data_IF_965850535822
#
_entry.id   IF_965850535822
#
_cell.length_a   1.000
_cell.length_b   1.000
_cell.length_c   1.000
_cell.angle_alpha   90.00
_cell.angle_beta   90.00
_cell.angle_gamma   90.00
#
_symmetry.space_group_name_H-M   'P 1'
#
loop_
_entity.id
_entity.type
_entity.pdbx_description
1 polymer ?
#
# COMPACT_ATOMS: atom_id res chain seq x y z
N UNK A 1 2.17 -10.81 13.27
CA UNK A 1 2.29 -10.79 12.05
C UNK A 1 1.87 -9.58 11.46
N UNK A 2 2.33 -8.81 10.94
CA UNK A 2 1.72 -7.86 10.45
C UNK A 2 1.17 -7.58 8.98
N UNK A 3 -0.30 -6.70 9.10
CA UNK A 3 -0.88 -6.16 7.90
C UNK A 3 0.40 -6.32 6.50
N UNK A 4 1.49 -5.65 6.50
CA UNK A 4 2.40 -5.70 5.61
C UNK A 4 2.56 -6.74 5.14
N UNK A 5 3.01 -7.91 6.26
CA UNK A 5 4.00 -9.37 5.79
C UNK A 5 2.63 -10.13 5.63
N UNK A 6 1.37 -9.83 5.55
CA UNK A 6 0.12 -10.39 5.26
C UNK A 6 0.43 -10.07 3.49
N UNK A 7 0.58 -9.06 2.99
CA UNK A 7 0.47 -8.55 1.83
C UNK A 7 1.61 -9.28 0.87
N UNK A 8 2.45 -8.96 1.49
CA UNK A 8 4.35 -9.64 1.08
C UNK A 8 3.74 -11.65 0.66
N UNK A 9 3.26 -12.21 1.61
CA UNK A 9 3.16 -13.57 1.54
C UNK A 9 1.71 -13.77 0.58
N UNK A 10 0.66 -13.06 0.34
CA UNK A 10 -0.28 -12.60 -0.48
C UNK A 10 0.23 -13.05 -2.06
N UNK A 11 1.35 -11.86 -1.97
CA UNK A 11 2.02 -11.74 -3.37
C UNK A 11 2.39 -13.57 -3.69
N UNK A 12 2.89 -13.73 -3.16
CA UNK A 12 3.42 -15.25 -3.56
C UNK A 12 2.94 -16.65 -3.73
N UNK A 13 1.22 -16.39 -4.01
CA UNK A 13 0.52 -17.19 -4.12
C UNK A 13 0.09 -17.08 -5.91
N UNK A 14 0.90 -18.38 -6.36
CA UNK A 14 1.19 -18.36 -7.88
C UNK A 14 -0.22 -19.54 -8.12
N UNK A 15 -0.85 -20.15 -7.61
CA UNK A 15 -1.85 -20.92 -8.14
C UNK A 15 -2.73 -20.14 -8.89
N UNK A 16 -2.76 -20.56 -10.28
CA UNK A 16 -3.42 -20.03 -11.52
C UNK A 16 -4.85 -20.09 -10.92
N UNK A 17 -5.89 -20.54 -10.07
CA UNK A 17 -7.06 -20.94 -9.98
C UNK A 17 -6.80 -19.89 -8.87
N UNK A 18 -6.14 -19.20 -8.21
CA UNK A 18 -6.18 -18.17 -7.11
C UNK A 18 -6.75 -16.50 -7.35
N UNK A 19 -5.72 -16.46 -8.78
CA UNK A 19 -5.48 -14.75 -9.15
C UNK A 19 -6.59 -14.45 -8.90
N UNK A 20 -8.37 -14.86 -8.81
CA UNK A 20 -8.95 -13.55 -8.39
C UNK A 20 -8.82 -13.37 -7.06
N UNK A 21 -8.47 -14.23 -6.02
CA UNK A 21 -8.49 -14.35 -4.96
C UNK A 21 -7.10 -13.27 -4.35
N UNK A 22 -6.52 -13.36 -4.94
CA UNK A 22 -4.89 -12.26 -4.88
C UNK A 22 -5.53 -10.55 -5.10
N UNK A 23 -6.08 -10.46 -5.95
CA UNK A 23 -6.65 -8.75 -6.12
C UNK A 23 -8.03 -8.90 -4.78
N UNK A 24 -8.60 -9.69 -4.62
CA UNK A 24 -9.46 -9.12 -3.41
C UNK A 24 -8.67 -8.78 -2.38
N UNK A 25 -7.66 -9.92 -1.87
CA UNK A 25 -7.57 -9.85 -0.83
C UNK A 25 -6.37 -8.72 -0.63
N UNK A 26 -5.54 -8.25 -1.57
CA UNK A 26 -4.83 -6.99 -1.24
C UNK A 26 -5.88 -6.14 -1.35
N UNK A 27 -6.67 -5.76 -2.00
CA UNK A 27 -8.02 -4.39 -1.59
C UNK A 27 -8.30 -4.66 -0.19
N UNK A 28 -8.80 -6.15 0.53
CA UNK A 28 -8.92 -6.09 1.94
C UNK A 28 -7.53 -5.64 2.81
N UNK A 29 -6.67 -6.06 3.10
CA UNK A 29 -5.39 -5.86 2.82
C UNK A 29 -5.23 -4.64 3.27
N UNK A 30 -4.61 -3.93 2.07
CA UNK A 30 -4.91 -2.34 2.05
C UNK A 30 -5.95 -1.27 2.31
N UNK A 31 -7.00 -1.78 2.35
CA UNK A 31 -8.25 -1.46 2.67
C UNK A 31 -8.10 -1.33 4.47
N UNK A 32 -7.84 -2.26 5.33
CA UNK A 32 -7.33 -2.33 6.12
C UNK A 32 -6.39 -1.48 7.07
N UNK A 33 -5.42 -1.60 6.28
CA UNK A 33 -4.16 -0.57 7.03
C UNK A 33 -4.78 1.01 6.47
N UNK A 34 -5.72 1.27 5.78
CA UNK A 34 -6.13 2.68 5.33
C UNK A 34 -6.96 2.86 6.73
N UNK A 35 -7.52 2.07 7.10
CA UNK A 35 -8.47 2.45 8.28
C UNK A 35 -7.60 2.61 9.51
N UNK A 36 -6.98 1.52 9.68
CA UNK A 36 -5.95 1.48 11.20
C UNK A 36 -5.12 2.79 11.22
N UNK A 37 -4.89 3.39 9.29
CA UNK A 37 -3.78 4.30 9.60
C UNK A 37 -5.00 5.50 10.05
N UNK A 38 -6.53 5.73 9.35
CA UNK A 38 -7.33 7.04 9.99
C UNK A 38 -7.40 6.93 11.84
N UNK A 39 -6.85 6.52 12.54
CA UNK A 39 -6.80 6.32 13.51
C UNK A 39 -5.46 6.34 14.35
N UNK A 40 -4.72 6.73 13.69
CA UNK A 40 -3.33 6.63 14.60
C UNK A 40 -3.25 8.08 15.17
N UNK A 41 -2.94 8.15 16.09
CA UNK A 41 -2.47 9.28 17.15
C UNK A 41 -1.00 9.59 16.99
N UNK A 42 -0.85 10.73 18.11
CA UNK A 42 0.82 10.97 18.06
C UNK A 42 1.45 10.25 18.50
N UNK A 43 0.55 9.57 19.51
CA UNK A 43 1.24 8.84 20.79
C UNK A 43 2.12 7.40 19.88
N UNK A 44 1.41 6.78 18.72
CA UNK A 44 1.73 5.82 18.38
C UNK A 44 2.89 6.01 17.23
N UNK A 45 3.18 7.14 16.62
CA UNK A 45 4.23 7.35 15.92
C UNK A 45 5.18 6.74 15.90
N UNK A 46 5.97 7.24 17.83
CA UNK A 46 6.97 6.35 18.03
C UNK A 46 7.17 4.99 17.62
N UNK A 47 6.32 3.82 17.89
CA UNK A 47 6.08 2.85 17.98
C UNK A 47 6.05 2.48 15.87
N UNK A 48 5.61 3.24 15.41
CA UNK A 48 5.37 3.29 14.19
C UNK A 48 6.43 3.46 13.28
N UNK A 49 7.24 4.11 13.71
CA UNK A 49 8.52 4.83 13.13
C UNK A 49 9.10 3.60 12.42
N UNK A 50 9.59 2.84 13.56
CA UNK A 50 10.33 1.58 13.33
C UNK A 50 9.58 0.73 11.93
N UNK A 51 8.69 0.44 12.17
CA UNK A 51 8.03 -0.78 11.19
C UNK A 51 7.67 0.57 9.61
N UNK A 52 7.13 1.76 9.78
CA UNK A 52 7.89 2.80 8.58
C UNK A 52 8.85 2.82 7.69
N UNK A 53 9.96 2.46 8.72
CA UNK A 53 11.23 2.13 8.06
C UNK A 53 10.98 1.22 7.41
N UNK A 54 10.86 -0.09 7.64
CA UNK A 54 11.25 -1.04 7.82
C UNK A 54 10.60 -1.78 6.22
N UNK A 55 8.99 -1.27 6.44
CA UNK A 55 8.04 -1.74 4.98
C UNK A 55 7.30 -0.68 4.83
N UNK A 56 7.32 0.72 5.20
CA UNK A 56 7.16 1.46 4.26
C UNK A 56 6.60 2.00 2.79
N UNK A 57 8.44 1.23 2.19
CA UNK A 57 8.47 1.18 0.88
C UNK A 57 7.43 -0.42 0.95
N UNK A 58 7.49 -1.32 0.65
CA UNK A 58 6.75 -2.58 0.82
C UNK A 58 5.03 -2.26 0.36
N UNK A 59 4.90 -1.32 1.65
CA UNK A 59 3.64 -0.97 1.90
C UNK A 59 2.87 0.07 0.69
N UNK A 60 3.74 0.68 0.28
CA UNK A 60 3.36 1.87 -0.82
C UNK A 60 3.42 1.28 -2.20
N UNK A 61 4.03 0.01 -2.65
CA UNK A 61 4.21 -0.19 -3.69
C UNK A 61 2.74 -1.29 -4.15
N UNK A 62 2.30 -2.06 -2.55
CA UNK A 62 0.60 -2.38 -2.71
C UNK A 62 -0.14 -1.64 -2.27
N UNK A 63 -0.30 0.19 -2.17
CA UNK A 63 -1.20 1.31 -2.07
C UNK A 63 -1.47 1.52 -3.70
N UNK A 64 -0.10 1.52 -4.63
CA UNK A 64 0.03 1.69 -5.85
C UNK A 64 -0.87 0.97 -6.76
N UNK A 65 -0.77 -0.56 -6.47
CA UNK A 65 -1.63 -1.82 -6.67
C UNK A 65 -2.90 -1.13 -6.38
N UNK A 66 -3.08 -1.25 -5.37
CA UNK A 66 -4.84 -0.70 -4.46
C UNK A 66 -5.80 0.21 -5.23
N UNK A 67 -4.70 1.80 -5.43
CA UNK A 67 -5.08 2.47 -6.36
C UNK A 67 -5.70 1.94 -7.85
N UNK A 68 -4.62 1.69 -8.53
CA UNK A 68 -4.84 0.80 -10.12
C UNK A 68 -6.23 -0.14 -10.02
N UNK A 69 -6.31 -1.31 -9.36
CA UNK A 69 -7.54 -1.65 -8.82
C UNK A 69 -8.31 -1.30 -9.02
N UNK A 70 -8.66 0.15 -7.37
CA UNK A 70 -9.59 0.96 -7.57
C UNK A 70 -10.55 1.67 -8.77
N UNK A 71 -9.93 2.08 -9.25
CA UNK A 71 -9.74 2.79 -10.28
C UNK A 71 -10.69 2.30 -11.89
N UNK A 72 -10.21 0.79 -11.57
CA UNK A 72 -10.93 -0.56 -12.30
C UNK A 72 -12.61 -0.57 -12.15
N UNK A 73 -12.80 -0.54 -10.70
CA UNK A 73 -14.21 -1.17 -9.84
C UNK A 73 -14.81 0.33 -9.57
N UNK A 74 -15.90 0.97 -10.41
CA UNK A 74 -16.77 1.72 -10.09
C UNK A 74 -17.50 0.68 -9.17
N UNK A 75 -17.79 1.21 -7.45
CA UNK A 75 -18.89 0.77 -6.84
C UNK A 75 -17.95 0.81 -5.33
N UNK A 76 -18.84 1.41 -4.33
CA UNK A 76 -18.92 1.43 -3.15
C UNK A 76 -17.57 0.99 -2.32
N UNK A 77 -16.66 1.88 -1.79
CA UNK A 77 -15.89 2.28 -0.70
C UNK A 77 -16.58 2.00 0.57
N UNK A 78 -16.11 0.68 1.47
CA UNK A 78 -16.59 1.03 2.61
C UNK A 78 -15.58 1.23 3.83
N UNK A 79 -14.39 1.49 2.97
CA UNK A 79 -12.83 2.10 3.90
C UNK A 79 -12.49 3.21 3.81
N UNK A 80 -12.27 3.92 4.92
CA UNK A 80 -11.86 5.33 4.19
C UNK A 80 -10.99 5.67 3.29
N UNK A 81 -11.14 6.44 2.48
CA UNK A 81 -10.78 6.98 1.23
C UNK A 81 -9.21 7.54 1.57
N UNK A 82 -8.43 7.21 0.69
CA UNK A 82 -6.95 7.64 0.31
C UNK A 82 -6.78 9.39 0.59
N UNK A 83 -7.89 9.88 0.59
CA UNK A 83 -8.39 11.73 0.84
C UNK A 83 -8.68 11.90 2.16
N UNK A 84 -9.07 10.91 2.75
CA UNK A 84 -9.53 10.80 3.80
C UNK A 84 -8.13 10.62 4.81
N UNK A 85 -7.73 9.58 4.48
CA UNK A 85 -6.46 8.71 5.65
C UNK A 85 -5.16 10.11 5.24
N UNK A 86 -4.91 11.02 3.94
CA UNK A 86 -4.73 11.75 3.85
C UNK A 86 -4.54 13.05 4.54
N UNK A 87 -5.77 13.23 4.38
CA UNK A 87 -6.23 14.76 5.51
C UNK A 87 -5.93 14.47 6.97
N UNK A 88 -6.38 13.14 7.20
CA UNK A 88 -6.02 13.02 8.77
C UNK A 88 -4.52 13.17 9.10
N UNK A 89 -3.46 12.27 8.16
CA UNK A 89 -1.96 12.47 8.75
C UNK A 89 -1.48 13.85 8.67
N UNK A 90 -1.70 15.03 7.66
CA UNK A 90 -2.01 16.02 7.43
C UNK A 90 -1.56 16.62 8.70
N UNK A 91 -2.96 16.71 9.18
CA UNK A 91 -3.63 17.28 10.58
C UNK A 91 -2.72 16.70 11.59
N UNK A 92 -2.22 15.44 11.84
CA UNK A 92 -1.79 15.41 12.75
C UNK A 92 0.24 15.72 12.59
N UNK A 93 0.66 16.04 11.27
CA UNK A 93 1.24 16.59 10.92
C UNK A 93 1.84 18.36 11.35
N UNK A 94 0.66 18.74 11.25
CA UNK A 94 0.35 19.78 11.76
C UNK A 94 0.26 20.06 13.32
N UNK A 95 -0.21 19.17 13.85
CA UNK A 95 0.06 18.66 15.62
C UNK A 95 1.53 18.52 15.70
N UNK A 96 2.40 17.70 15.38
CA UNK A 96 3.86 17.16 15.34
C UNK A 96 4.48 17.78 16.36
N UNK A 97 5.15 18.12 17.35
CA UNK A 97 6.00 18.40 18.48
C UNK A 97 7.23 18.00 17.86
N UNK A 98 7.73 16.62 17.70
CA UNK A 98 8.82 16.51 17.43
C UNK A 98 9.44 16.01 15.92
N UNK A 99 10.41 16.29 15.50
CA UNK A 99 11.16 16.16 14.30
C UNK A 99 10.57 14.48 14.03
N UNK A 100 10.68 13.63 14.87
CA UNK A 100 10.50 11.73 14.27
C UNK A 100 9.41 11.64 14.10
N UNK A 101 8.35 12.06 14.87
CA UNK A 101 7.07 12.23 14.71
C UNK A 101 6.51 12.56 12.95
N UNK A 102 7.62 14.12 12.60
CA UNK A 102 6.89 14.29 11.63
C UNK A 102 7.74 13.79 10.58
N UNK A 103 8.85 12.91 10.87
CA UNK A 103 9.47 12.27 9.84
C UNK A 103 8.86 10.84 9.30
N UNK A 104 8.06 10.47 10.47
CA UNK A 104 7.06 9.26 10.56
C UNK A 104 6.06 9.25 9.49
N UNK A 105 5.08 10.58 10.16
CA UNK A 105 4.37 11.19 9.41
C UNK A 105 4.59 11.19 7.82
N UNK A 106 5.35 11.88 7.30
CA UNK A 106 5.98 11.91 5.98
C UNK A 106 6.50 10.92 5.15
N UNK A 107 6.68 9.33 6.00
CA UNK A 107 6.68 8.50 5.30
C UNK A 107 5.63 7.71 5.08
N UNK A 108 4.38 7.51 6.40
CA UNK A 108 3.13 7.39 6.04
C UNK A 108 2.64 8.14 5.25
N UNK A 109 2.38 9.47 4.71
CA UNK A 109 2.26 10.40 3.57
C UNK A 109 2.43 9.95 2.58
N UNK A 110 3.84 9.11 2.27
CA UNK A 110 4.41 8.70 1.09
C UNK A 110 3.79 7.77 0.63
N UNK A 111 3.38 6.45 1.72
CA UNK A 111 3.43 5.19 1.62
C UNK A 111 1.66 5.03 1.50
N UNK A 112 0.90 5.82 2.07
CA UNK A 112 -0.49 5.79 1.68
C UNK A 112 -1.11 6.55 0.51
N UNK A 113 -0.32 7.81 0.06
CA UNK A 113 -0.94 8.30 -1.10
C UNK A 113 0.58 8.53 -1.78
N UNK A 114 0.70 7.22 -2.76
CA UNK A 114 1.72 7.14 -3.91
C UNK A 114 1.48 7.95 -4.73
N UNK A 115 2.29 8.79 -5.36
CA UNK A 115 2.50 9.53 -6.83
C UNK A 115 2.07 8.83 -7.83
N UNK A 116 1.01 8.91 -8.15
CA UNK A 116 0.03 8.02 -9.66
C UNK A 116 1.14 8.18 -10.95
N UNK A 117 1.59 9.24 -10.90
CA UNK A 117 2.68 9.56 -11.92
C UNK A 117 4.55 8.65 -12.27
N UNK A 118 4.21 7.93 -11.36
CA UNK A 118 5.87 7.18 -11.32
C UNK A 118 5.26 5.87 -12.50
N UNK A 119 5.53 6.39 -13.83
CA UNK A 119 5.16 5.78 -14.90
C UNK A 119 6.17 4.62 -14.65
N UNK A 120 5.86 3.09 -15.14
CA UNK A 120 6.29 2.03 -15.76
C UNK A 120 7.64 1.70 -15.26
N UNK A 121 7.68 0.51 -13.73
CA UNK A 121 8.70 0.12 -13.61
C UNK A 121 8.38 -1.18 -14.84
N UNK A 122 9.04 -1.15 -16.09
CA UNK A 122 8.74 -2.30 -17.20
C UNK A 122 8.65 -3.55 -16.65
N UNK A 123 7.36 -4.18 -17.07
CA UNK A 123 7.72 -5.64 -16.93
C UNK A 123 8.72 -6.19 -18.07
N UNK A 124 9.80 -7.09 -17.67
CA UNK A 124 10.41 -7.55 -18.88
C UNK A 124 9.31 -8.32 -19.51
N UNK A 125 9.14 -8.15 -20.69
CA UNK A 125 8.43 -8.87 -21.83
C UNK A 125 9.05 -10.21 -22.00
N UNK A 126 8.31 -11.12 -21.29
CA UNK A 126 8.59 -12.97 -21.20
C UNK A 126 8.35 -13.16 -23.16
N UNK A 127 10.19 -12.85 -23.79
CA UNK A 127 9.91 -13.32 -25.22
C UNK A 127 9.32 -14.86 -25.54
N UNK A 128 8.49 -14.33 -25.86
CA UNK A 128 7.99 -15.95 -26.71
C UNK A 128 9.20 -16.87 -27.58
N UNK A 129 7.95 -18.26 -27.04
CA UNK A 129 9.08 -20.04 -27.16
C UNK A 129 9.68 -19.40 -28.38
N UNK A 130 10.71 -19.89 -28.67
CA UNK A 130 11.56 -20.03 -29.96
C UNK A 130 11.57 -21.50 -30.15
N UNK A 131 10.08 -22.30 -31.14
CA UNK A 131 10.42 -23.43 -31.28
C UNK A 131 11.14 -23.76 -32.51
N UNK A 132 12.20 -24.95 -31.87
CA UNK A 132 13.32 -25.25 -32.53
C UNK A 132 12.18 -26.73 -33.13
N UNK A 133 12.43 -26.82 -34.55
CA UNK A 133 12.21 -27.63 -35.25
C UNK A 133 13.74 -28.52 -35.32
N UNK A 134 13.46 -29.83 -35.03
CA UNK A 134 14.42 -30.88 -35.95
C UNK A 134 14.27 -30.91 -37.15
#
# INVERSE_FOLDING_TARGET
ASLVSALETAENINDFAEYKYKDSLTEHLCGAVLHVTSLIELVDLSILAQFVNIKGHSFRTYMEKYIKLQLSKKGQNINPTIEEVRDHLERLESSAVSDDQRRCLHKLLQACVPDTDSADERTPEKTSFQKIYD
#
